data_IF_076436853660
#
_entry.id   IF_076436853660
#
_cell.length_a   1.000
_cell.length_b   1.000
_cell.length_c   1.000
_cell.angle_alpha   90.00
_cell.angle_beta   90.00
_cell.angle_gamma   90.00
#
_symmetry.space_group_name_H-M   'P 1'
#
loop_
_entity.id
_entity.type
_entity.pdbx_description
1 polymer ?
#
# COMPACT_ATOMS: atom_id res chain seq x y z
N UNK A 1 1.53 2.32 16.38
CA UNK A 1 1.37 1.11 15.26
C UNK A 1 1.37 1.50 14.07
N UNK A 2 2.57 0.52 13.82
CA UNK A 2 2.85 0.30 12.12
C UNK A 2 2.01 -0.13 11.68
N UNK A 3 2.00 0.11 10.31
CA UNK A 3 1.00 -0.31 9.10
C UNK A 3 1.62 -1.54 8.58
N UNK A 4 0.60 -2.92 8.30
CA UNK A 4 1.02 -4.15 8.06
C UNK A 4 1.72 -4.15 6.56
N UNK A 5 2.83 -4.47 6.04
CA UNK A 5 3.87 -4.25 5.33
C UNK A 5 3.44 -5.28 4.34
N UNK A 6 3.42 -5.48 3.07
CA UNK A 6 3.06 -6.11 1.99
C UNK A 6 4.44 -6.30 1.05
N UNK A 7 4.30 -7.07 0.09
CA UNK A 7 5.40 -7.41 -1.02
C UNK A 7 4.69 -6.21 -2.02
N UNK A 8 5.71 -5.89 -2.39
CA UNK A 8 5.32 -4.97 -3.68
C UNK A 8 5.05 -5.72 -5.09
N UNK A 9 3.89 -5.78 -5.46
CA UNK A 9 3.70 -6.70 -6.52
C UNK A 9 5.28 -6.68 -8.11
N UNK A 10 5.49 -6.00 -8.05
CA UNK A 10 6.94 -5.32 -9.25
C UNK A 10 8.05 -5.88 -8.60
N UNK A 11 8.50 -5.17 -7.61
CA UNK A 11 9.85 -5.48 -7.41
C UNK A 11 9.67 -6.32 -5.34
N UNK A 12 8.98 -7.21 -5.37
CA UNK A 12 8.77 -7.70 -3.73
C UNK A 12 9.33 -7.37 -2.55
N UNK A 13 9.94 -5.99 -2.69
CA UNK A 13 10.41 -4.85 -1.46
C UNK A 13 8.88 -5.10 -0.12
N UNK A 14 8.98 -5.46 0.88
CA UNK A 14 8.13 -4.93 1.99
C UNK A 14 7.84 -3.68 1.93
N UNK A 15 6.81 -3.04 1.50
CA UNK A 15 6.64 -1.78 1.33
C UNK A 15 5.02 -1.43 2.42
N UNK A 16 4.98 -0.01 3.06
CA UNK A 16 3.47 -0.46 3.61
C UNK A 16 2.41 0.04 2.00
N UNK A 17 0.81 -0.31 3.09
CA UNK A 17 0.15 0.11 2.07
C UNK A 17 -0.67 1.38 2.80
N UNK A 18 -1.02 2.34 2.17
CA UNK A 18 -1.63 3.64 2.36
C UNK A 18 -2.54 4.58 1.90
N UNK A 19 -4.04 4.34 2.44
CA UNK A 19 -5.41 4.49 1.27
C UNK A 19 -5.46 4.62 0.46
N UNK A 20 -5.15 2.26 0.11
CA UNK A 20 -5.21 1.79 -1.07
C UNK A 20 -4.34 2.17 -1.85
N UNK A 21 -3.24 2.56 -1.67
CA UNK A 21 -1.99 2.76 -2.42
C UNK A 21 -0.75 2.18 -2.18
N UNK A 22 -0.04 1.21 -2.73
CA UNK A 22 1.49 1.43 -2.53
C UNK A 22 2.42 1.87 -2.09
N UNK A 23 3.15 2.03 -1.44
CA UNK A 23 4.07 3.34 -0.60
C UNK A 23 5.33 3.66 -1.80
N UNK A 24 5.58 4.84 -1.80
CA UNK A 24 6.48 5.11 -2.90
C UNK A 24 8.09 4.81 -2.68
N UNK A 25 8.38 3.63 -3.16
CA UNK A 25 9.95 3.28 -3.26
C UNK A 25 10.54 3.07 -4.71
N UNK A 26 12.00 3.27 -4.50
CA UNK A 26 12.62 2.50 -5.36
C UNK A 26 12.53 1.44 -6.24
N UNK A 27 12.93 0.86 -7.03
CA UNK A 27 12.84 -0.70 -7.90
C UNK A 27 14.51 -1.02 -7.19
N UNK A 28 14.07 -2.33 -7.68
CA UNK A 28 14.88 -3.40 -7.02
C UNK A 28 16.27 -3.11 -7.72
N UNK A 29 17.09 -3.59 -6.97
CA UNK A 29 18.78 -3.27 -7.11
C UNK A 29 19.52 -2.13 -6.93
N UNK A 30 20.89 -1.77 -7.18
CA UNK A 30 21.40 -1.30 -6.72
C UNK A 30 21.10 0.45 -7.32
N UNK A 31 21.04 2.08 -6.89
CA UNK A 31 20.91 2.76 -7.62
C UNK A 31 22.67 3.07 -8.12
N UNK A 32 22.03 3.17 -10.01
CA UNK A 32 23.06 3.34 -10.34
C UNK A 32 23.08 4.76 -11.16
N UNK A 33 22.68 5.50 -10.02
CA UNK A 33 22.62 6.95 -10.28
C UNK A 33 22.25 7.58 -9.46
N UNK A 34 22.16 9.12 -9.44
CA UNK A 34 21.63 10.15 -8.53
C UNK A 34 20.01 10.82 -8.90
N UNK A 35 19.16 9.68 -10.33
CA UNK A 35 17.77 10.02 -10.68
C UNK A 35 17.26 9.26 -9.26
N UNK A 36 16.06 10.02 -8.44
CA UNK A 36 15.02 9.56 -8.00
C UNK A 36 13.71 8.42 -8.75
N UNK A 37 13.97 7.73 -9.49
CA UNK A 37 12.84 6.37 -9.88
C UNK A 37 12.17 6.01 -9.00
N UNK A 38 11.06 6.18 -8.71
CA UNK A 38 9.79 5.52 -8.19
C UNK A 38 9.40 3.96 -9.13
N UNK A 39 9.87 3.12 -7.85
CA UNK A 39 9.39 1.71 -8.61
C UNK A 39 7.79 1.99 -9.68
N UNK A 40 7.57 1.39 -10.26
CA UNK A 40 6.26 0.88 -11.29
C UNK A 40 4.91 0.58 -10.37
N UNK A 41 5.25 0.05 -9.34
CA UNK A 41 4.20 -1.00 -8.19
C UNK A 41 4.04 0.57 -7.13
N UNK A 42 4.37 1.52 -6.98
CA UNK A 42 4.54 2.06 -6.43
C UNK A 42 3.20 3.16 -6.52
N UNK A 43 2.99 3.23 -8.46
CA UNK A 43 1.91 3.80 -8.49
C UNK A 43 0.75 3.50 -8.72
N UNK A 44 0.76 1.92 -8.64
CA UNK A 44 -0.58 1.17 -8.55
C UNK A 44 -1.30 1.26 -6.87
N UNK A 45 -2.62 0.61 -7.39
CA UNK A 45 -3.66 0.81 -6.01
C UNK A 45 -3.25 -0.82 -6.15
N UNK A 46 -3.75 -0.66 -4.38
CA UNK A 46 -3.86 -1.69 -3.72
C UNK A 46 -5.09 -2.28 -4.14
N UNK A 47 -4.96 -4.23 -3.86
CA UNK A 47 -6.62 -4.36 -3.88
C UNK A 47 -7.38 -4.28 -3.41
N UNK A 48 -8.65 -3.97 -3.76
CA UNK A 48 -9.66 -3.10 -2.44
C UNK A 48 -10.39 -5.14 -2.20
N UNK A 49 -9.72 -5.56 -1.46
CA UNK A 49 -10.56 -6.96 -1.06
C UNK A 49 -11.18 -6.73 0.44
N UNK A 50 -12.05 -6.66 0.98
CA UNK A 50 -12.58 -7.16 2.02
C UNK A 50 -12.51 -7.36 3.04
N UNK A 51 -11.83 -9.00 2.77
CA UNK A 51 -10.81 -9.44 3.41
C UNK A 51 -9.56 -9.20 4.33
N UNK A 52 -9.24 -8.28 2.99
CA UNK A 52 -7.83 -7.50 3.69
C UNK A 52 -8.23 -6.53 4.17
N UNK A 53 -9.67 -5.57 4.70
CA UNK A 53 -9.60 -4.60 5.84
C UNK A 53 -9.51 -5.25 7.55
N UNK A 54 -8.47 -4.62 7.65
CA UNK A 54 -8.71 -4.96 9.50
C UNK A 54 -9.64 -3.90 10.08
N UNK A 55 -10.69 -4.12 10.34
CA UNK A 55 -11.45 -3.62 11.42
C UNK A 55 -10.68 -3.16 12.33
N UNK A 56 -10.89 -2.08 12.39
CA UNK A 56 -10.09 -1.30 13.96
C UNK A 56 -10.62 -2.08 15.09
N UNK A 57 -10.22 -3.49 15.63
CA UNK A 57 -10.20 -4.16 16.79
C UNK A 57 -11.42 -5.22 16.70
N UNK A 58 -12.10 -5.55 15.32
CA UNK A 58 -12.86 -6.10 15.14
C UNK A 58 -14.69 -5.93 14.91
N UNK A 59 -14.16 -4.22 14.81
CA UNK A 59 -15.13 -3.73 14.75
C UNK A 59 -15.81 -3.20 13.22
N UNK A 60 -17.13 -3.15 12.91
CA UNK A 60 -17.87 -3.26 11.41
C UNK A 60 -17.85 -1.53 11.79
N UNK A 61 -16.61 -1.39 10.61
CA UNK A 61 -17.06 0.16 10.83
C UNK A 61 -18.52 0.53 9.53
N UNK A 62 -19.16 1.46 10.09
CA UNK A 62 -20.60 1.86 9.27
C UNK A 62 -19.93 2.24 8.22
N UNK A 63 -20.72 2.19 7.52
CA UNK A 63 -20.73 3.41 5.68
C UNK A 63 -20.92 4.21 6.07
N UNK A 64 -19.78 5.29 6.13
CA UNK A 64 -19.93 6.78 6.33
C UNK A 64 -19.74 7.24 5.13
N UNK A 65 -21.15 8.30 4.93
CA UNK A 65 -21.33 9.31 2.90
C UNK A 65 -19.20 9.93 3.29
N UNK A 66 -19.46 9.54 2.14
CA UNK A 66 -17.98 10.62 1.95
C UNK A 66 -16.15 10.44 2.42
N UNK A 67 -16.99 9.06 3.15
CA UNK A 67 -15.68 8.02 3.53
C UNK A 67 -15.13 6.98 2.30
N UNK A 68 -13.82 7.13 2.20
CA UNK A 68 -13.37 6.43 1.01
C UNK A 68 -13.06 5.51 1.91
N UNK A 69 -13.47 3.90 1.42
CA UNK A 69 -13.08 2.50 1.73
C UNK A 69 -11.54 2.20 2.62
N UNK A 70 -11.29 2.11 3.68
CA UNK A 70 -9.98 1.76 4.10
C UNK A 70 -10.00 0.60 3.62
N UNK A 71 -8.73 -0.08 3.02
CA UNK A 71 -8.66 -0.97 2.19
C UNK A 71 -9.96 -1.95 0.57
#
# INVERSE_FOLDING_TARGET
MSAPRRPCPVCRRRIAVVAGRYARHDPAGARTGSELVSCPGSRRLAPLDPALQPSLDGSVLPVLPGQLALF
#
